data_IF_549587485427
#
_entry.id   IF_549587485427
#
_cell.length_a   1.000
_cell.length_b   1.000
_cell.length_c   1.000
_cell.angle_alpha   90.00
_cell.angle_beta   90.00
_cell.angle_gamma   90.00
#
_symmetry.space_group_name_H-M   'P 1'
#
loop_
_entity.id
_entity.type
_entity.pdbx_description
1 polymer ?
#
# COMPACT_ATOMS: atom_id res chain seq x y z
N UNK A 1 22.47 -18.79 -1.51
CA UNK A 1 21.43 -17.80 -1.69
C UNK A 1 20.90 -17.67 -0.31
N UNK A 2 21.35 -17.13 0.68
CA UNK A 2 20.00 -16.44 1.45
C UNK A 2 19.47 -15.60 1.33
N UNK A 3 18.07 -15.33 0.98
CA UNK A 3 17.62 -14.47 0.36
C UNK A 3 16.16 -13.85 2.06
N UNK A 4 16.91 -12.74 2.09
CA UNK A 4 15.71 -12.21 3.45
C UNK A 4 15.53 -11.17 3.26
N UNK A 5 14.10 -11.12 4.02
CA UNK A 5 13.10 -9.42 3.78
C UNK A 5 13.88 -8.64 4.90
N UNK A 6 14.70 -7.76 4.29
CA UNK A 6 14.89 -6.67 4.88
C UNK A 6 13.74 -5.12 5.18
N UNK A 7 13.37 -4.65 6.41
CA UNK A 7 12.84 -3.67 6.67
C UNK A 7 13.60 -2.42 7.09
N UNK A 8 12.67 -1.48 6.70
CA UNK A 8 13.34 -0.20 7.44
C UNK A 8 11.86 1.02 7.56
N UNK A 9 12.30 2.09 8.55
CA UNK A 9 10.92 2.72 9.14
C UNK A 9 10.18 3.42 7.99
N UNK A 10 8.88 3.32 7.81
CA UNK A 10 8.65 4.04 6.86
C UNK A 10 8.12 5.55 6.86
N UNK A 11 8.67 5.81 8.21
CA UNK A 11 8.00 7.25 8.62
C UNK A 11 9.57 8.27 9.11
N UNK A 12 9.91 9.34 8.70
CA UNK A 12 10.27 10.13 9.25
C UNK A 12 9.71 10.44 10.78
N UNK A 13 10.67 11.42 11.81
CA UNK A 13 10.22 11.49 12.99
C UNK A 13 9.20 12.51 12.88
N UNK A 14 9.10 13.60 11.63
CA UNK A 14 8.34 14.84 11.50
C UNK A 14 7.16 13.89 10.37
N UNK A 15 6.81 12.84 10.57
CA UNK A 15 5.33 11.92 9.89
C UNK A 15 5.32 12.20 8.33
N UNK A 16 6.42 12.13 7.85
CA UNK A 16 7.00 12.32 6.40
C UNK A 16 7.41 10.46 5.51
N UNK A 17 7.27 10.32 4.25
CA UNK A 17 8.55 9.36 4.16
C UNK A 17 9.48 9.35 4.75
N UNK A 18 10.32 8.31 4.90
CA UNK A 18 11.54 8.43 5.25
C UNK A 18 13.08 8.19 4.03
N UNK A 19 12.50 9.32 3.44
CA UNK A 19 13.67 9.33 2.27
C UNK A 19 15.23 8.86 2.75
N UNK A 20 15.44 9.76 3.51
CA UNK A 20 17.02 9.17 4.46
C UNK A 20 17.65 7.73 4.59
N UNK A 21 16.40 7.42 5.31
CA UNK A 21 16.19 6.06 6.14
C UNK A 21 16.54 4.98 4.76
N UNK A 22 15.35 5.45 3.88
CA UNK A 22 15.51 4.98 2.66
C UNK A 22 16.39 4.55 1.50
N UNK A 23 17.25 5.69 1.19
CA UNK A 23 18.29 5.91 0.71
C UNK A 23 19.64 5.27 1.41
N UNK A 24 19.81 5.59 2.69
CA UNK A 24 20.66 4.81 3.66
C UNK A 24 20.76 3.15 3.79
N UNK A 25 19.38 2.68 3.27
CA UNK A 25 19.45 1.18 3.74
C UNK A 25 19.63 0.76 2.21
N UNK A 26 19.11 1.20 1.13
CA UNK A 26 19.57 0.80 -0.02
C UNK A 26 20.93 1.00 -0.12
N UNK A 27 21.62 2.16 0.56
CA UNK A 27 23.37 2.21 -0.01
C UNK A 27 23.94 1.16 0.45
N UNK A 28 23.38 0.49 2.10
CA UNK A 28 24.15 -0.56 3.00
C UNK A 28 23.72 -1.67 2.27
N UNK A 29 22.77 -2.10 1.65
CA UNK A 29 22.20 -3.21 0.89
C UNK A 29 23.18 -3.53 0.01
N UNK A 30 22.81 -2.35 -1.00
CA UNK A 30 23.84 -2.76 -2.73
C UNK A 30 25.21 -3.03 -2.28
N UNK A 31 26.17 -2.29 -1.40
CA UNK A 31 27.30 -2.32 -1.17
C UNK A 31 27.45 -3.97 -0.56
N UNK A 32 26.66 -4.88 -0.32
CA UNK A 32 26.51 -6.57 0.00
C UNK A 32 26.37 -7.04 -0.79
N UNK A 33 25.57 -6.87 -1.82
CA UNK A 33 24.46 -7.74 -2.73
C UNK A 33 23.98 -6.00 -3.99
N UNK A 34 24.27 -6.80 -4.90
CA UNK A 34 24.22 -6.18 -6.44
C UNK A 34 23.25 -6.21 -6.91
N UNK A 35 22.09 -7.16 -6.74
CA UNK A 35 20.73 -6.74 -7.20
C UNK A 35 20.12 -6.60 -5.62
N UNK A 36 18.84 -5.87 -5.70
CA UNK A 36 18.20 -5.27 -5.16
C UNK A 36 16.84 -5.37 -5.24
N UNK A 37 15.78 -6.46 -4.74
CA UNK A 37 14.14 -6.32 -5.43
C UNK A 37 13.57 -5.30 -3.99
N UNK A 38 12.78 -4.60 -4.64
CA UNK A 38 12.51 -3.38 -3.59
C UNK A 38 10.89 -3.46 -3.67
N UNK A 39 10.25 -3.72 -2.89
CA UNK A 39 8.42 -3.51 -2.71
C UNK A 39 8.10 -2.49 -2.49
N UNK A 40 7.13 -1.50 -2.96
CA UNK A 40 6.77 -0.18 -2.71
C UNK A 40 5.24 -0.69 -2.70
N UNK A 41 4.37 -0.32 -1.35
CA UNK A 41 2.44 -0.99 -1.67
C UNK A 41 2.36 0.66 -1.27
N UNK A 42 1.57 1.55 -1.94
CA UNK A 42 0.60 2.76 -1.97
C UNK A 42 -0.13 2.80 -3.02
N UNK A 43 -1.21 3.22 -2.44
CA UNK A 43 -1.75 3.04 -1.05
C UNK A 43 -1.01 1.99 -0.19
N UNK A 44 -1.06 1.96 1.66
CA UNK A 44 0.09 1.32 2.22
C UNK A 44 -0.98 0.79 2.95
N UNK A 45 -0.63 -0.61 3.06
CA UNK A 45 -1.30 -1.64 3.78
C UNK A 45 -0.41 -1.77 4.80
N UNK A 46 0.03 -1.34 6.34
CA UNK A 46 -1.33 -1.15 6.93
C UNK A 46 -2.09 0.05 7.53
N UNK A 47 -1.07 1.49 6.83
CA UNK A 47 -1.14 2.60 7.07
C UNK A 47 -2.22 3.45 6.72
N UNK A 48 -2.38 3.53 5.77
CA UNK A 48 -3.05 4.30 4.51
C UNK A 48 -2.58 5.19 3.85
N UNK A 49 -1.09 5.14 3.83
CA UNK A 49 -0.33 6.54 3.52
C UNK A 49 0.01 6.04 1.99
N UNK A 50 0.04 7.62 0.93
CA UNK A 50 0.42 7.49 -0.57
C UNK A 50 1.31 8.48 -0.40
N UNK A 51 2.64 8.23 -0.96
CA UNK A 51 3.61 9.84 -0.91
C UNK A 51 3.19 10.85 -1.44
N UNK A 52 3.78 12.01 -1.27
CA UNK A 52 3.96 13.38 -1.69
C UNK A 52 4.42 13.60 -2.73
N UNK A 53 4.14 14.50 -3.71
CA UNK A 53 5.10 14.32 -5.11
C UNK A 53 6.18 14.67 -4.62
N UNK A 54 6.82 15.40 -4.01
CA UNK A 54 8.07 15.59 -3.49
C UNK A 54 8.97 14.07 -3.02
N UNK A 55 8.41 13.41 -1.93
CA UNK A 55 8.65 11.93 -2.04
C UNK A 55 8.73 10.95 -3.16
N UNK A 56 8.03 11.18 -3.63
CA UNK A 56 7.94 9.84 -4.83
C UNK A 56 8.72 10.63 -6.05
N UNK A 57 9.22 11.55 -6.45
CA UNK A 57 10.43 12.44 -7.13
C UNK A 57 11.79 11.66 -5.98
N UNK A 58 11.79 12.24 -4.81
CA UNK A 58 12.96 11.88 -3.46
C UNK A 58 13.02 10.06 -3.90
N UNK A 59 12.24 9.14 -3.91
CA UNK A 59 12.38 7.79 -4.17
C UNK A 59 13.02 7.21 -5.56
N UNK A 60 12.20 7.85 -6.36
CA UNK A 60 12.71 7.98 -7.96
C UNK A 60 14.34 8.14 -8.12
N UNK A 61 14.78 9.21 -7.19
CA UNK A 61 16.20 9.72 -7.26
C UNK A 61 16.88 8.60 -7.04
N UNK A 62 16.73 8.74 -5.64
CA UNK A 62 17.51 7.24 -5.16
C UNK A 62 17.30 6.09 -5.37
N UNK A 63 16.54 6.07 -6.34
CA UNK A 63 16.65 4.58 -6.82
C UNK A 63 17.61 4.69 -8.31
N UNK A 64 17.64 5.91 -8.69
CA UNK A 64 18.28 6.14 -10.00
C UNK A 64 19.64 5.41 -9.46
N UNK A 65 20.27 6.88 -8.46
CA UNK A 65 21.08 6.78 -8.09
C UNK A 65 22.10 5.31 -7.56
N UNK A 66 21.06 4.32 -7.10
CA UNK A 66 21.37 2.91 -6.34
C UNK A 66 21.74 2.44 -8.27
N UNK A 67 21.03 2.86 -9.32
CA UNK A 67 21.52 2.00 -10.78
C UNK A 67 22.58 2.42 -10.86
N UNK A 68 23.04 3.89 -10.81
CA UNK A 68 24.46 4.65 -11.06
C UNK A 68 26.09 4.01 -10.76
N UNK A 69 25.13 2.95 -9.60
CA UNK A 69 26.68 2.92 -8.38
C UNK A 69 26.96 1.13 -9.42
N UNK A 70 25.70 1.13 -10.15
CA UNK A 70 26.01 -0.39 -10.92
C UNK A 70 25.15 -1.75 -9.72
N UNK A 71 23.80 -1.55 -9.06
CA UNK A 71 23.12 -2.19 -9.02
C UNK A 71 22.26 -2.36 -9.32
N UNK A 72 21.93 -4.31 -9.83
CA UNK A 72 20.76 -4.16 -10.45
C UNK A 72 18.98 -4.21 -9.44
N UNK A 73 18.24 -3.63 -9.99
CA UNK A 73 17.42 -2.97 -9.25
C UNK A 73 15.55 -3.92 -9.82
N UNK A 74 15.13 -4.46 -9.00
CA UNK A 74 13.99 -4.94 -9.38
C UNK A 74 13.04 -4.24 -8.72
N UNK A 75 12.02 -2.90 -8.96
CA UNK A 75 10.89 -2.26 -8.14
C UNK A 75 9.56 -2.66 -8.43
N UNK A 76 9.30 -3.55 -7.56
CA UNK A 76 8.05 -3.68 -7.57
C UNK A 76 7.31 -2.99 -7.01
N UNK A 77 5.96 -2.17 -8.09
CA UNK A 77 5.20 -0.93 -7.32
C UNK A 77 3.57 -1.87 -6.98
N UNK A 78 3.19 -2.26 -5.87
CA UNK A 78 2.08 -2.79 -5.14
C UNK A 78 0.82 -1.88 -5.60
N UNK A 79 0.00 -1.96 -6.44
CA UNK A 79 -1.20 -0.76 -6.77
C UNK A 79 -2.30 -1.50 -6.52
N UNK A 80 -2.16 -2.55 -5.22
CA UNK A 80 -3.60 -2.67 -4.63
C UNK A 80 -4.64 -1.97 -4.45
N UNK A 81 -4.52 -1.04 -3.85
CA UNK A 81 -5.71 0.52 -3.65
C UNK A 81 -5.25 1.73 -4.17
N UNK A 82 -4.93 1.35 -5.26
CA UNK A 82 -4.40 2.14 -6.15
C UNK A 82 -5.96 3.20 -6.71
N UNK A 83 -6.14 4.57 -6.95
CA UNK A 83 -7.09 5.41 -7.05
C UNK A 83 -8.14 6.12 -5.69
N UNK A 84 -7.81 5.22 -4.54
CA UNK A 84 -8.44 4.98 -3.36
C UNK A 84 -7.59 6.43 -2.49
N UNK A 85 -7.14 7.82 -2.92
CA UNK A 85 -6.55 9.07 -2.60
C UNK A 85 -7.52 10.18 -2.27
N UNK A 86 -7.30 10.02 -0.57
CA UNK A 86 -8.40 11.01 -0.34
C UNK A 86 -8.27 12.58 0.52
N UNK A 87 -7.07 12.78 0.32
CA UNK A 87 -5.98 14.43 -0.34
C UNK A 87 -4.65 13.86 -1.14
N UNK A 88 -4.37 15.38 -0.50
CA UNK A 88 -2.72 15.05 -0.68
C UNK A 88 -2.04 14.06 -1.12
N UNK A 89 -1.66 13.87 -2.42
CA UNK A 89 -0.73 12.55 -2.72
C UNK A 89 0.00 12.36 -4.32
N UNK A 90 0.39 11.74 -4.44
CA UNK A 90 0.75 11.29 -5.51
C UNK A 90 -0.51 10.56 -6.39
N UNK A 91 -0.71 10.72 -7.69
CA UNK A 91 -2.21 10.70 -8.33
C UNK A 91 -1.79 9.27 -9.39
N UNK A 92 -0.70 9.26 -10.19
CA UNK A 92 0.12 8.25 -10.90
C UNK A 92 0.72 7.19 -9.89
N UNK A 93 0.63 6.17 -10.51
CA UNK A 93 1.57 5.17 -9.66
C UNK A 93 2.91 5.38 -9.47
N UNK A 94 3.70 4.62 -8.34
CA UNK A 94 5.07 4.90 -8.53
C UNK A 94 5.15 4.21 -9.90
N UNK A 95 5.22 3.62 -10.68
CA UNK A 95 5.58 3.00 -11.97
C UNK A 95 6.04 3.61 -12.82
N UNK A 96 4.95 4.86 -12.95
CA UNK A 96 5.31 6.04 -14.32
C UNK A 96 6.53 6.96 -13.91
N UNK A 97 6.74 6.87 -12.63
CA UNK A 97 7.69 7.58 -11.97
C UNK A 97 9.24 7.10 -12.11
N UNK A 98 9.20 5.22 -12.14
CA UNK A 98 10.38 4.92 -12.07
C UNK A 98 10.67 3.88 -13.45
N UNK A 99 9.61 4.01 -14.54
CA UNK A 99 10.00 3.12 -15.45
C UNK A 99 10.95 4.41 -16.74
N UNK A 100 11.60 3.10 -17.80
CA UNK A 100 12.91 4.02 -19.00
C UNK A 100 14.21 5.17 -18.22
N UNK A 101 14.39 4.79 -16.86
CA UNK A 101 15.04 6.06 -16.74
C UNK A 101 17.03 5.22 -16.09
N UNK A 102 17.14 3.86 -16.21
CA UNK A 102 17.99 3.26 -16.36
C UNK A 102 18.51 1.99 -16.57
N UNK A 103 19.59 1.38 -17.42
CA UNK A 103 19.34 0.40 -17.86
C UNK A 103 19.45 -0.68 -16.47
N UNK A 104 20.03 -0.69 -15.66
CA UNK A 104 19.86 -1.52 -14.79
C UNK A 104 18.27 -1.26 -13.62
N UNK A 105 17.12 -0.60 -14.06
CA UNK A 105 16.12 -0.63 -13.46
C UNK A 105 15.41 -1.76 -13.92
N UNK A 106 14.52 -2.33 -13.37
CA UNK A 106 13.12 -3.11 -13.91
C UNK A 106 11.92 -2.88 -12.99
N UNK A 107 11.07 -1.94 -13.31
CA UNK A 107 10.03 -1.58 -12.73
C UNK A 107 8.69 -2.79 -13.37
N UNK A 108 8.00 -2.74 -11.80
CA UNK A 108 7.13 -4.47 -12.03
C UNK A 108 5.98 -3.13 -11.29
N UNK A 109 4.98 -3.02 -12.22
CA UNK A 109 3.50 -2.68 -11.36
C UNK A 109 2.59 -4.27 -11.41
N UNK A 110 1.95 -4.43 -10.08
CA UNK A 110 1.28 -5.10 -9.87
C UNK A 110 -0.63 -4.27 -9.08
N UNK A 111 -1.11 -4.54 -10.00
CA UNK A 111 -2.48 -3.73 -10.33
C UNK A 111 -3.90 -4.85 -10.28
N UNK A 112 -4.71 -4.32 -10.26
CA UNK A 112 -6.23 -5.20 -10.26
C UNK A 112 -7.04 -4.44 -10.17
N UNK A 113 -8.64 -5.35 -10.95
CA UNK A 113 -9.74 -5.02 -9.85
C UNK A 113 -10.01 -5.62 -8.82
N UNK A 114 -9.64 -6.15 -8.01
CA UNK A 114 -9.50 -6.53 -6.72
C UNK A 114 -10.25 -5.30 -5.54
N UNK A 115 -9.63 -4.04 -5.29
CA UNK A 115 -10.25 -2.91 -5.07
C UNK A 115 -10.49 -1.79 -5.63
N UNK A 116 -9.81 -1.33 -7.09
CA UNK A 116 -10.20 -0.36 -7.79
C UNK A 116 -11.64 -0.69 -8.08
N UNK A 117 -12.16 -2.10 -8.64
CA UNK A 117 -13.13 -1.77 -9.10
C UNK A 117 -14.48 -3.29 -7.93
N UNK A 118 -13.72 -3.12 -6.69
CA UNK A 118 -14.39 -3.41 -5.37
C UNK A 118 -14.93 -4.71 -5.59
N UNK A 119 -14.32 -5.88 -6.49
CA UNK A 119 -14.28 -7.21 -6.68
C UNK A 119 -13.55 -8.46 -6.39
N UNK A 120 -13.22 -8.03 -4.98
CA UNK A 120 -11.94 -8.99 -4.10
C UNK A 120 -11.94 -10.60 -4.63
N UNK A 121 -13.27 -11.18 -4.82
CA UNK A 121 -13.55 -12.17 -5.20
C UNK A 121 -13.14 -13.24 -6.30
N UNK A 122 -13.03 -11.79 -7.38
CA UNK A 122 -12.77 -12.53 -9.18
C UNK A 122 -11.46 -12.57 -9.19
N UNK A 123 -10.56 -12.11 -8.47
CA UNK A 123 -9.34 -13.08 -8.59
C UNK A 123 -8.52 -12.67 -9.98
N UNK A 124 -8.62 -11.16 -10.15
CA UNK A 124 -8.38 -10.56 -11.76
C UNK A 124 -7.32 -9.35 -11.31
N UNK A 125 -6.16 -9.67 -11.71
CA UNK A 125 -4.65 -8.63 -11.45
C UNK A 125 -4.03 -8.82 -12.71
N UNK A 126 -3.44 -7.70 -13.25
CA UNK A 126 -2.23 -7.59 -13.92
C UNK A 126 -0.91 -7.43 -13.60
N UNK A 127 0.18 -8.09 -14.52
CA UNK A 127 1.47 -7.47 -14.25
C UNK A 127 1.93 -6.90 -15.37
N UNK A 128 2.42 -5.41 -15.42
CA UNK A 128 3.13 -4.77 -15.91
C UNK A 128 4.64 -4.44 -15.65
N UNK A 129 5.26 -4.83 -16.79
CA UNK A 129 7.18 -4.20 -17.23
C UNK A 129 7.31 -3.11 -17.55
N UNK A 130 8.15 -2.28 -16.70
CA UNK A 130 8.61 -1.28 -17.83
C UNK A 130 10.08 -1.16 -17.48
N UNK A 131 11.02 -1.13 -18.63
CA UNK A 131 12.16 -1.47 -18.71
C UNK A 131 13.14 0.03 -18.43
N UNK A 132 14.06 -0.07 -17.98
CA UNK A 132 14.74 1.44 -18.50
C UNK A 132 16.02 1.64 -19.29
N UNK A 133 15.59 0.55 -19.93
CA UNK A 133 16.42 1.02 -21.38
C UNK A 133 15.05 0.44 -22.24
N UNK A 134 14.85 1.40 -22.84
CA UNK A 134 13.66 0.51 -24.08
C UNK A 134 14.28 0.24 -25.82
N UNK A 135 15.41 0.49 -25.87
CA UNK A 135 16.03 -0.58 -26.93
C UNK A 135 16.23 -1.86 -26.53
N UNK A 136 16.06 -2.35 -25.59
CA UNK A 136 15.80 -3.87 -25.49
C UNK A 136 14.43 -4.34 -25.47
N UNK A 137 13.37 -3.35 -25.61
CA UNK A 137 12.01 -3.95 -25.84
C UNK A 137 11.80 -5.19 -26.45
N UNK A 138 12.30 -5.06 -27.47
CA UNK A 138 12.15 -6.41 -28.56
C UNK A 138 12.21 -7.55 -27.96
N UNK A 139 13.18 -7.51 -27.30
CA UNK A 139 14.04 -8.94 -27.23
C UNK A 139 13.72 -8.83 -25.37
N UNK A 140 13.45 -8.27 -24.37
CA UNK A 140 13.01 -8.39 -23.03
C UNK A 140 11.83 -8.72 -23.09
N UNK A 141 10.92 -8.41 -23.94
CA UNK A 141 9.74 -8.26 -22.85
C UNK A 141 8.74 -9.10 -23.50
N UNK A 142 9.13 -9.93 -24.90
CA UNK A 142 8.64 -11.46 -25.03
C UNK A 142 9.25 -12.43 -24.21
N UNK A 143 10.52 -12.31 -23.60
CA UNK A 143 11.14 -13.18 -23.01
C UNK A 143 10.60 -13.16 -21.57
N UNK A 144 10.08 -11.90 -21.12
CA UNK A 144 9.50 -11.95 -19.37
C UNK A 144 8.29 -12.20 -19.85
N UNK A 145 7.19 -12.19 -20.75
CA UNK A 145 6.04 -12.73 -20.67
C UNK A 145 5.90 -14.20 -20.95
N UNK A 146 7.28 -14.69 -21.65
CA UNK A 146 7.04 -16.41 -21.90
C UNK A 146 7.54 -16.69 -20.45
N UNK A 147 8.00 -16.22 -19.96
CA UNK A 147 8.39 -17.05 -18.63
C UNK A 147 7.59 -16.68 -17.66
N UNK A 148 6.67 -15.29 -17.71
CA UNK A 148 5.34 -15.23 -16.79
C UNK A 148 4.55 -16.05 -17.00
N UNK A 149 3.98 -16.19 -18.60
CA UNK A 149 3.09 -17.80 -18.83
C UNK A 149 3.52 -19.05 -18.17
N UNK A 150 4.82 -19.29 -18.08
CA UNK A 150 5.48 -20.64 -17.73
C UNK A 150 5.16 -20.67 -16.70
N UNK A 151 5.30 -19.83 -15.87
CA UNK A 151 4.87 -19.78 -13.98
C UNK A 151 3.52 -19.42 -13.72
N UNK A 152 2.88 -18.86 -14.43
CA UNK A 152 1.36 -19.30 -14.73
C UNK A 152 0.63 -20.55 -14.84
N UNK A 153 1.14 -21.26 -16.25
CA UNK A 153 1.01 -22.49 -16.34
C UNK A 153 1.25 -23.52 -15.36
N UNK A 154 2.60 -23.16 -14.92
CA UNK A 154 2.78 -24.34 -13.82
C UNK A 154 2.39 -23.91 -12.61
N UNK A 155 1.62 -23.05 -12.50
CA UNK A 155 1.12 -22.91 -10.91
C UNK A 155 -0.56 -23.12 -11.11
N UNK A 156 -0.95 -22.55 -12.01
CA UNK A 156 -2.54 -22.18 -11.76
C UNK A 156 -2.88 -22.39 -13.06
N UNK A 157 -2.23 -22.70 -14.23
CA UNK A 157 -2.68 -23.11 -15.49
C UNK A 157 -3.48 -21.83 -16.24
N UNK A 158 -3.93 -21.18 -15.25
CA UNK A 158 -5.12 -19.73 -15.96
C UNK A 158 -5.63 -19.64 -14.72
N UNK A 159 -5.77 -17.80 -15.33
CA UNK A 159 -6.78 -17.26 -14.21
C UNK A 159 -8.11 -17.19 -14.77
N UNK A 160 -9.08 -16.85 -13.79
CA UNK A 160 -10.66 -17.09 -13.66
C UNK A 160 -11.61 -16.88 -15.22
N UNK A 161 -11.85 -17.47 -16.48
CA UNK A 161 -11.95 -16.69 -17.20
C UNK A 161 -13.07 -15.94 -17.08
N UNK A 162 -14.80 -16.41 -16.30
CA UNK A 162 -15.63 -15.83 -16.01
C UNK A 162 -15.34 -14.84 -15.70
N UNK A 163 -14.70 -14.71 -14.46
CA UNK A 163 -14.10 -12.83 -13.55
C UNK A 163 -13.44 -11.88 -14.91
N UNK A 164 -12.33 -12.79 -15.68
CA UNK A 164 -12.23 -11.89 -16.48
C UNK A 164 -13.30 -11.08 -17.40
N UNK A 165 -14.27 -11.91 -17.65
CA UNK A 165 -15.04 -11.62 -19.10
C UNK A 165 -16.15 -10.49 -18.28
N UNK A 166 -16.26 -10.98 -16.77
CA UNK A 166 -16.94 -10.09 -16.04
C UNK A 166 -16.07 -8.72 -15.72
N UNK A 167 -15.20 -8.43 -15.31
CA UNK A 167 -14.25 -7.05 -15.12
C UNK A 167 -14.57 -6.32 -16.78
N UNK A 168 -13.62 -7.39 -17.82
CA UNK A 168 -13.78 -6.36 -19.14
C UNK A 168 -15.17 -5.76 -19.14
N UNK A 169 -16.40 -6.20 -19.47
CA UNK A 169 -17.57 -6.39 -19.09
C UNK A 169 -18.05 -4.84 -18.46
N UNK A 170 -17.47 -4.98 -17.08
CA UNK A 170 -17.79 -3.78 -16.46
C UNK A 170 -17.20 -2.51 -16.98
N UNK A 171 -15.54 -2.89 -17.08
CA UNK A 171 -14.81 -1.75 -17.69
C UNK A 171 -15.31 -0.58 -19.30
N UNK A 172 -16.00 -1.84 -19.95
CA UNK A 172 -16.87 -0.85 -21.26
C UNK A 172 -18.19 -0.66 -20.63
N UNK A 173 -18.72 -0.83 -19.93
CA UNK A 173 -19.94 0.14 -19.47
C UNK A 173 -19.81 1.03 -19.44
N UNK A 174 -21.24 2.02 -20.50
CA UNK A 174 -21.06 3.53 -20.16
C UNK A 174 -21.54 3.98 -18.07
N UNK A 175 -21.63 2.98 -17.42
CA UNK A 175 -21.92 3.54 -16.30
C UNK A 175 -20.54 3.44 -15.35
N UNK A 176 -19.73 2.60 -15.92
CA UNK A 176 -18.53 2.32 -14.91
C UNK A 176 -17.96 3.53 -14.18
N UNK A 177 -17.36 4.40 -14.38
CA UNK A 177 -16.79 5.83 -14.23
C UNK A 177 -17.94 6.63 -12.89
N UNK A 178 -19.33 6.15 -12.72
CA UNK A 178 -19.64 6.80 -12.39
C UNK A 178 -20.58 5.61 -10.72
N UNK A 179 -20.17 4.92 -10.93
CA UNK A 179 -20.46 3.69 -10.40
C UNK A 179 -19.26 3.76 -9.78
N UNK A 180 -18.18 3.54 -10.03
CA UNK A 180 -17.01 3.59 -9.34
C UNK A 180 -16.94 4.90 -8.56
N UNK A 181 -17.14 6.10 -8.62
CA UNK A 181 -16.96 7.13 -8.32
C UNK A 181 -17.64 7.43 -7.00
N UNK A 182 -19.16 6.91 -7.34
CA UNK A 182 -20.17 6.83 -5.90
C UNK A 182 -19.30 5.59 -4.51
N UNK A 183 -18.92 4.48 -4.88
CA UNK A 183 -17.91 4.07 -4.33
C UNK A 183 -16.71 4.65 -3.45
N UNK A 184 -16.66 5.83 -4.55
CA UNK A 184 -15.11 6.31 -3.47
C UNK A 184 -15.58 7.66 -2.45
N UNK A 185 -16.53 7.94 -3.43
CA UNK A 185 -17.05 8.89 -2.09
C UNK A 185 -17.42 8.52 -1.02
N UNK A 186 -18.32 7.35 -0.95
CA UNK A 186 -18.77 6.82 -0.04
C UNK A 186 -17.24 6.21 1.21
N UNK A 187 -16.12 5.63 0.26
CA UNK A 187 -15.04 5.61 0.96
C UNK A 187 -13.99 6.90 1.85
N UNK A 188 -14.36 8.11 0.83
CA UNK A 188 -13.96 8.94 0.82
C UNK A 188 -14.54 10.44 2.48
N UNK A 189 -15.44 9.94 2.27
CA UNK A 189 -16.17 10.35 3.54
C UNK A 189 -16.05 9.90 4.84
N UNK A 190 -16.03 8.36 4.59
CA UNK A 190 -15.13 7.49 6.13
C UNK A 190 -13.95 8.09 6.12
N UNK A 191 -12.81 7.83 5.23
CA UNK A 191 -11.53 8.17 5.67
C UNK A 191 -11.26 9.79 6.24
N UNK A 192 -11.90 10.64 5.96
CA UNK A 192 -11.98 12.31 5.83
C UNK A 192 -12.71 12.43 7.74
N UNK A 193 -13.91 12.04 8.04
CA UNK A 193 -14.12 12.10 9.49
C UNK A 193 -13.75 10.97 10.74
N UNK A 194 -12.56 9.84 10.19
CA UNK A 194 -11.33 9.23 11.10
C UNK A 194 -10.37 9.77 11.04
N UNK A 195 -10.12 10.93 10.11
CA UNK A 195 -8.87 11.82 10.81
C UNK A 195 -9.17 13.01 11.29
N UNK A 196 -10.57 13.23 10.99
CA UNK A 196 -10.60 14.13 12.19
C UNK A 196 -10.88 13.73 13.70
N UNK A 197 -11.78 12.83 13.92
CA UNK A 197 -11.69 11.73 15.20
C UNK A 197 -10.86 11.61 15.74
N UNK A 198 -9.72 10.66 14.87
CA UNK A 198 -8.50 10.07 15.39
C UNK A 198 -7.57 10.72 16.21
N UNK A 199 -7.36 12.35 15.59
CA UNK A 199 -6.74 13.10 16.11
C UNK A 199 -6.95 13.85 17.55
N UNK A 200 -8.39 13.75 17.81
CA UNK A 200 -9.25 14.77 19.32
C UNK A 200 -8.38 14.53 20.15
N UNK A 201 -8.05 15.56 21.08
CA UNK A 201 -7.48 15.65 22.15
C UNK A 201 -7.60 14.71 23.25
N UNK A 202 -8.79 14.49 23.04
CA UNK A 202 -9.39 13.65 24.46
C UNK A 202 -9.14 11.80 24.15
N UNK A 203 -8.29 11.45 22.98
CA UNK A 203 -7.78 10.43 22.78
C UNK A 203 -6.18 10.51 22.88
N UNK A 204 -5.25 11.54 22.97
CA UNK A 204 -3.72 11.78 22.88
C UNK A 204 -3.42 11.08 24.22
N UNK A 205 -3.72 10.70 25.05
CA UNK A 205 -3.42 9.90 26.06
C UNK A 205 -3.06 8.35 25.78
N UNK A 206 -3.95 7.85 24.88
CA UNK A 206 -4.05 6.96 24.49
C UNK A 206 -3.35 6.19 23.91
N UNK A 207 -3.24 7.35 22.32
CA UNK A 207 -2.68 6.94 21.14
C UNK A 207 -2.19 8.14 20.11
N UNK A 208 -0.73 7.73 19.38
CA UNK A 208 -0.52 8.37 18.69
C UNK A 208 -0.73 8.16 16.76
N UNK A 209 -1.58 8.27 15.97
CA UNK A 209 -2.10 8.09 14.99
C UNK A 209 -0.55 8.44 13.99
N UNK A 210 -0.51 6.76 13.09
CA UNK A 210 0.48 7.25 11.91
C UNK A 210 -0.06 8.10 10.27
N UNK A 211 0.72 8.48 9.63
CA UNK A 211 0.33 9.35 8.50
C UNK A 211 -0.57 8.89 7.41
N UNK A 212 -1.74 9.11 7.30
CA UNK A 212 -2.66 8.35 6.36
C UNK A 212 -3.29 9.40 5.79
N UNK A 213 -3.57 8.82 4.12
CA UNK A 213 -4.05 9.99 3.07
C UNK A 213 -4.91 8.97 2.34
N UNK A 214 -5.06 8.25 2.31
CA UNK A 214 -5.73 7.04 1.25
C UNK A 214 -5.68 5.57 1.26
N UNK A 215 -6.44 4.71 0.73
CA UNK A 215 -6.46 3.01 0.89
C UNK A 215 -7.41 3.14 1.78
N UNK A 216 -7.94 1.62 2.64
CA UNK A 216 -8.91 1.42 3.57
C UNK A 216 -8.88 1.33 4.73
N UNK A 217 -7.14 1.82 5.41
CA UNK A 217 -7.16 1.28 7.17
C UNK A 217 -6.08 2.52 7.19
N UNK A 218 -6.14 2.85 8.59
CA UNK A 218 -5.12 3.70 9.30
C UNK A 218 -4.21 2.78 10.32
N UNK A 219 -3.61 3.06 10.63
CA UNK A 219 -3.13 2.70 11.90
C UNK A 219 -2.47 3.53 13.18
N UNK A 220 -2.84 3.26 14.61
CA UNK A 220 -2.80 4.05 16.35
C UNK A 220 -1.33 3.03 16.59
N UNK A 221 -0.55 4.21 17.12
CA UNK A 221 0.56 3.37 17.71
C UNK A 221 -0.02 3.92 19.40
N UNK A 222 -0.26 2.50 20.14
CA UNK A 222 -0.49 3.19 21.73
C UNK A 222 0.60 2.80 21.92
N UNK A 223 0.31 3.86 23.10
CA UNK A 223 1.60 4.34 24.00
C UNK A 223 1.68 3.57 25.21
N UNK A 224 0.92 2.91 25.96
CA UNK A 224 1.29 2.39 27.29
C UNK A 224 0.64 1.01 27.02
N UNK A 225 -0.37 0.03 26.45
CA UNK A 225 -0.55 -1.10 26.42
C UNK A 225 -0.84 -1.94 24.88
N UNK A 226 -0.15 -3.33 25.28
CA UNK A 226 0.41 -3.82 24.18
C UNK A 226 -0.91 -4.01 23.37
N UNK A 227 -1.17 -3.95 21.96
CA UNK A 227 -1.85 -4.26 21.07
C UNK A 227 -2.54 -5.38 21.12
N UNK A 228 -1.80 -6.68 21.30
CA UNK A 228 -3.04 -7.92 20.65
C UNK A 228 -3.74 -7.77 22.67
N UNK A 229 -3.18 -7.25 23.65
CA UNK A 229 -4.17 -7.32 24.51
C UNK A 229 -5.41 -6.49 24.46
N UNK A 230 -5.45 -5.36 23.79
CA UNK A 230 -5.86 -4.15 23.56
C UNK A 230 -7.21 -4.60 22.66
N UNK A 231 -6.42 -5.66 21.89
CA UNK A 231 -7.42 -6.38 20.43
C UNK A 231 -8.29 -7.38 20.90
N UNK A 232 -8.08 -8.33 21.62
CA UNK A 232 -8.69 -9.53 22.88
C UNK A 232 -9.28 -8.83 23.41
N UNK A 233 -9.34 -7.87 24.51
CA UNK A 233 -10.28 -6.73 25.44
C UNK A 233 -11.34 -6.26 24.21
N UNK A 234 -10.90 -5.47 23.65
CA UNK A 234 -11.84 -5.05 22.91
C UNK A 234 -13.12 -5.89 22.08
N UNK A 235 -12.26 -7.00 21.59
CA UNK A 235 -13.51 -7.59 21.12
C UNK A 235 -14.31 -8.85 21.69
N UNK A 236 -13.77 -8.67 23.10
CA UNK A 236 -14.22 -9.66 24.35
C UNK A 236 -15.38 -8.53 25.02
N UNK A 237 -14.94 -7.23 25.19
CA UNK A 237 -15.80 -6.65 26.19
C UNK A 237 -16.46 -5.57 25.40
N UNK A 238 -16.68 -5.61 24.49
CA UNK A 238 -17.33 -4.44 23.20
C UNK A 238 -17.81 -4.86 22.17
N UNK A 239 -16.80 -6.44 21.47
CA UNK A 239 -17.21 -6.47 20.07
C UNK A 239 -17.00 -6.00 19.17
N UNK A 240 -15.53 -5.46 19.71
CA UNK A 240 -15.12 -4.37 18.55
C UNK A 240 -13.97 -4.95 18.02
N UNK A 241 -14.00 -5.20 16.76
CA UNK A 241 -12.34 -5.66 16.22
C UNK A 241 -11.66 -5.01 15.74
N UNK A 242 -10.69 -4.89 16.02
CA UNK A 242 -9.11 -3.97 15.49
C UNK A 242 -8.06 -5.44 15.23
N UNK A 243 -7.25 -4.91 14.23
CA UNK A 243 -6.23 -6.04 13.89
C UNK A 243 -4.90 -5.05 14.53
N UNK A 244 -3.81 -6.03 15.83
CA UNK A 244 -2.57 -6.00 16.04
C UNK A 244 -1.59 -6.04 15.11
N UNK A 245 -0.87 -5.15 14.63
CA UNK A 245 0.15 -5.60 13.66
C UNK A 245 1.53 -5.76 14.36
N UNK A 246 1.96 -5.05 15.33
CA UNK A 246 2.99 -5.63 16.18
C UNK A 246 2.69 -5.43 17.63
N UNK A 247 3.61 -5.27 18.57
CA UNK A 247 3.45 -4.70 19.93
C UNK A 247 2.83 -3.73 20.63
N UNK A 248 2.77 -2.87 19.44
CA UNK A 248 2.15 -1.22 20.14
C UNK A 248 1.36 -0.78 19.08
N UNK A 249 0.98 -1.71 17.80
CA UNK A 249 0.68 -0.99 16.38
C UNK A 249 -1.00 -1.62 16.10
N UNK A 250 -1.90 -0.50 16.19
CA UNK A 250 -3.44 -1.23 16.24
C UNK A 250 -3.67 -0.89 14.52
N UNK A 251 -4.23 -1.33 13.62
CA UNK A 251 -4.58 -1.27 12.20
C UNK A 251 -6.66 -0.74 12.42
N UNK A 252 -6.85 0.25 12.07
CA UNK A 252 -8.21 0.17 11.87
C UNK A 252 -9.32 0.44 10.65
N UNK A 253 -9.77 -0.62 9.94
CA UNK A 253 -10.13 -0.85 8.93
C UNK A 253 -11.32 0.22 8.83
N UNK A 254 -11.63 1.65 7.73
CA UNK A 254 -13.00 2.28 7.83
C UNK A 254 -13.44 2.01 6.65
N UNK A 255 -12.32 1.38 6.08
CA UNK A 255 -13.44 0.53 4.30
C UNK A 255 -14.71 -0.40 5.04
N UNK A 256 -15.35 -0.66 6.21
CA UNK A 256 -16.22 -1.33 6.97
C UNK A 256 -16.95 -0.87 7.73
N UNK A 257 -16.29 0.55 8.05
CA UNK A 257 -16.92 1.33 9.42
C UNK A 257 -18.19 2.49 8.59
N UNK A 258 -19.40 2.06 8.85
CA UNK A 258 -20.10 3.17 8.57
C UNK A 258 -19.78 5.16 9.40
N UNK A 259 -19.82 5.70 8.78
CA UNK A 259 -19.45 7.75 8.80
C UNK A 259 -20.24 7.81 10.05
N UNK A 260 -21.36 7.52 10.26
CA UNK A 260 -22.38 7.44 11.87
C UNK A 260 -21.67 6.91 12.93
N UNK A 261 -20.76 5.90 12.98
CA UNK A 261 -20.50 5.05 13.51
C UNK A 261 -18.71 5.51 14.05
N UNK A 262 -18.50 5.95 13.27
CA UNK A 262 -16.64 6.86 13.22
C UNK A 262 -16.17 7.07 14.90
N UNK A 263 -17.54 7.75 15.22
CA UNK A 263 -17.43 8.39 16.69
C UNK A 263 -17.59 7.81 17.81
N UNK A 264 -18.85 6.66 17.52
CA UNK A 264 -18.38 5.84 18.52
C UNK A 264 -17.63 4.77 18.62
N UNK A 265 -16.83 4.52 17.58
CA UNK A 265 -15.99 3.50 17.47
C UNK A 265 -14.79 3.64 18.30
N UNK A 266 -13.94 4.97 18.03
CA UNK A 266 -12.53 6.08 18.45
C UNK A 266 -13.50 5.76 19.83
N UNK A 267 -14.20 6.30 20.39
CA UNK A 267 -14.78 6.25 21.67
C UNK A 267 -14.19 4.81 22.35
N UNK A 268 -15.54 3.70 22.19
CA UNK A 268 -15.20 2.78 22.46
C UNK A 268 -13.68 1.87 22.64
N UNK A 269 -12.95 2.08 21.61
CA UNK A 269 -11.36 1.91 21.15
C UNK A 269 -10.75 2.61 22.08
N UNK A 270 -11.00 4.28 22.88
CA UNK A 270 -10.62 4.87 23.81
C UNK A 270 -10.52 3.87 25.41
N UNK A 271 -11.86 4.18 25.18
CA UNK A 271 -12.18 3.09 26.53
C UNK A 271 -11.49 1.90 26.94
N UNK A 272 -11.95 1.36 25.97
CA UNK A 272 -10.85 -0.42 26.18
C UNK A 272 -9.54 -0.25 26.63
N UNK A 273 -8.80 0.97 25.57
CA UNK A 273 -7.58 0.70 26.10
C UNK A 273 -7.12 1.44 27.44
N UNK A 274 -7.81 2.35 27.79
CA UNK A 274 -7.74 2.82 29.02
C UNK A 274 -8.03 1.79 30.17
N UNK A 275 -9.01 0.86 30.35
CA UNK A 275 -9.31 -0.12 31.01
C UNK A 275 -8.18 -0.94 31.03
N UNK A 276 -7.14 -1.21 30.50
CA UNK A 276 -5.57 -1.98 30.19
C UNK A 276 -4.45 -1.31 30.94
N UNK A 277 -4.88 0.56 31.13
CA UNK A 277 -3.96 1.43 31.05
C UNK A 277 -3.28 1.48 32.68
#
# INVERSE_FOLDING_TARGET
YQSGILTYPLFSNEGHFDLEGFKDHLSRTGKKQKKLVILMNFPNNPTGYTPLPHEAEGIRDIIVEQAKKGNDIILVTDDAYFNLFFKDSIKESLFAYTTGLHENILTVKLDGATKEDYVWGFRVGFITFGLGDESQADAVYPALEKKVLGAIRSKLSNAPHLSQTLVLKALESPNYQQERQNKYETLKKRALKVMGVSQREKYQSAWSVYPFNSGYFMCLQLKKVNAEKARQHLLNQYGVGIISVDDTDVRIAFSCVEENQVEELFDIIYQGIMDLS
#
